data_IF_157985520291
#
_entry.id   IF_157985520291
#
_cell.length_a   1.000
_cell.length_b   1.000
_cell.length_c   1.000
_cell.angle_alpha   90.00
_cell.angle_beta   90.00
_cell.angle_gamma   90.00
#
_symmetry.space_group_name_H-M   'P 1'
#
loop_
_entity.id
_entity.type
_entity.pdbx_description
1 polymer ?
#
# COMPACT_ATOMS: atom_id res chain seq x y z
N UNK A 1 -4.79 21.06 -9.99
CA UNK A 1 -4.78 19.93 -11.53
C UNK A 1 -5.76 18.61 -10.78
N UNK A 2 -5.29 18.06 -9.31
CA UNK A 2 -5.21 17.36 -8.70
C UNK A 2 -7.08 16.91 -8.34
N UNK A 3 -7.33 18.24 -7.95
CA UNK A 3 -8.93 18.20 -7.78
C UNK A 3 -9.66 17.74 -9.11
N UNK A 4 -9.28 17.99 -10.23
CA UNK A 4 -10.13 17.62 -11.31
C UNK A 4 -10.10 16.15 -11.74
N UNK A 5 -8.83 15.99 -11.26
CA UNK A 5 -8.33 14.57 -11.62
C UNK A 5 -9.16 13.47 -10.84
N UNK A 6 -9.47 14.02 -8.97
CA UNK A 6 -10.21 13.07 -8.03
C UNK A 6 -11.58 12.90 -8.75
N UNK A 7 -12.24 13.77 -9.53
CA UNK A 7 -13.54 13.91 -9.66
C UNK A 7 -13.76 12.82 -11.03
N UNK A 8 -12.50 12.87 -12.08
CA UNK A 8 -12.50 11.51 -12.71
C UNK A 8 -12.12 10.09 -12.38
N UNK A 9 -11.76 9.80 -10.92
CA UNK A 9 -11.47 8.71 -10.32
C UNK A 9 -12.94 7.92 -10.63
N UNK A 10 -13.94 8.77 -9.94
CA UNK A 10 -15.16 7.83 -10.00
C UNK A 10 -15.45 6.69 -11.45
N UNK A 11 -15.15 7.67 -12.55
CA UNK A 11 -15.45 6.74 -14.06
C UNK A 11 -14.20 5.96 -13.53
N UNK A 12 -13.29 5.88 -13.70
CA UNK A 12 -11.63 4.79 -13.66
C UNK A 12 -12.70 3.87 -12.98
N UNK A 13 -13.06 4.16 -11.82
CA UNK A 13 -13.40 2.80 -10.84
C UNK A 13 -14.66 1.97 -11.34
N UNK A 14 -15.89 2.74 -12.17
CA UNK A 14 -16.73 2.50 -12.98
C UNK A 14 -15.89 0.87 -14.13
N UNK A 15 -14.60 1.38 -14.37
CA UNK A 15 -14.34 0.85 -15.58
C UNK A 15 -13.55 0.12 -15.24
N UNK A 16 -13.26 -0.29 -13.47
CA UNK A 16 -12.20 -1.60 -12.93
C UNK A 16 -10.90 -0.89 -13.52
N UNK A 17 -10.73 0.20 -13.57
CA UNK A 17 -9.06 0.35 -13.94
C UNK A 17 -8.49 1.01 -12.79
N UNK A 18 -7.29 0.15 -12.35
CA UNK A 18 -6.42 1.01 -10.95
C UNK A 18 -5.45 2.04 -11.75
N UNK A 19 -4.69 2.88 -11.16
CA UNK A 19 -4.38 3.90 -11.49
C UNK A 19 -2.94 4.21 -9.80
N UNK A 20 -2.48 4.78 -10.47
CA UNK A 20 -1.09 5.74 -9.24
C UNK A 20 -1.20 6.74 -9.71
N UNK A 21 -1.15 7.48 -9.10
CA UNK A 21 -0.65 9.55 -8.84
C UNK A 21 0.43 9.32 -7.86
N UNK A 22 1.70 9.59 -8.84
CA UNK A 22 2.73 10.09 -8.63
C UNK A 22 3.08 12.04 -8.46
N UNK A 23 3.87 11.84 -7.20
CA UNK A 23 5.18 13.20 -7.07
C UNK A 23 5.97 12.54 -6.80
N UNK A 24 7.39 13.05 -8.13
CA UNK A 24 8.55 12.39 -7.49
C UNK A 24 9.60 13.79 -7.82
N UNK A 25 10.77 13.63 -7.44
CA UNK A 25 11.69 14.73 -7.88
C UNK A 25 12.84 14.26 -7.95
N UNK A 26 13.21 14.66 -9.28
CA UNK A 26 13.87 13.75 -10.26
C UNK A 26 15.58 13.41 -9.96
N UNK A 27 16.26 14.24 -8.73
CA UNK A 27 17.08 14.02 -8.29
C UNK A 27 17.21 13.07 -7.43
N UNK A 28 16.24 11.92 -7.08
CA UNK A 28 16.50 10.75 -6.18
C UNK A 28 15.76 9.93 -6.79
N UNK A 29 15.67 9.56 -8.10
CA UNK A 29 15.72 8.63 -9.37
C UNK A 29 16.70 7.68 -8.98
N UNK A 30 17.76 7.79 -8.62
CA UNK A 30 19.07 7.71 -8.52
C UNK A 30 19.63 7.45 -7.76
N UNK A 31 20.48 6.46 -7.39
CA UNK A 31 21.22 5.35 -6.57
C UNK A 31 22.42 7.08 -6.32
N UNK A 32 22.45 7.34 -4.83
CA UNK A 32 23.34 8.01 -4.36
C UNK A 32 24.34 7.43 -3.01
N UNK A 33 25.58 7.53 -3.43
CA UNK A 33 26.49 6.87 -2.85
C UNK A 33 26.64 6.69 -1.50
N UNK A 34 26.81 5.69 -0.53
CA UNK A 34 27.07 5.66 0.75
C UNK A 34 25.34 5.86 1.50
N UNK A 35 24.58 6.48 0.28
CA UNK A 35 23.18 6.62 1.69
C UNK A 35 21.58 5.46 0.93
N UNK A 36 22.13 4.90 2.13
CA UNK A 36 20.60 3.96 2.51
C UNK A 36 19.71 4.70 1.95
N UNK A 37 18.52 3.71 1.11
CA UNK A 37 17.33 4.29 0.66
C UNK A 37 16.00 3.02 1.07
N UNK A 38 14.83 3.94 1.40
CA UNK A 38 13.74 3.22 1.79
C UNK A 38 12.81 3.26 0.89
N UNK A 39 12.26 2.28 0.32
CA UNK A 39 10.25 1.97 0.14
C UNK A 39 9.66 2.32 1.75
N UNK A 40 9.05 3.48 1.94
CA UNK A 40 7.81 2.77 3.38
C UNK A 40 6.42 2.80 2.12
N UNK A 41 5.71 1.26 2.90
CA UNK A 41 4.24 1.61 2.29
C UNK A 41 3.53 1.75 3.69
N UNK A 42 2.69 2.63 3.78
CA UNK A 42 1.65 3.09 4.70
C UNK A 42 0.85 2.06 4.25
N UNK A 43 0.28 1.22 5.27
CA UNK A 43 -0.42 -0.05 4.98
C UNK A 43 -1.67 0.43 5.93
N UNK A 44 -2.79 0.31 5.23
CA UNK A 44 -4.12 0.80 5.89
C UNK A 44 -5.24 0.77 5.56
N UNK A 45 -6.50 -0.34 5.72
CA UNK A 45 -7.95 -0.08 5.87
C UNK A 45 -8.81 0.67 4.75
N UNK A 46 -8.37 0.73 3.50
CA UNK A 46 -9.05 1.59 2.40
C UNK A 46 -9.10 0.14 1.23
N UNK A 47 -10.14 -0.05 0.66
CA UNK A 47 -10.17 -0.52 -0.54
C UNK A 47 -9.73 -1.50 -1.25
N UNK A 48 -8.71 -2.16 -0.48
CA UNK A 48 -7.97 -3.45 -0.99
C UNK A 48 -6.61 -3.19 -2.12
N UNK A 49 -6.13 -1.89 -1.46
CA UNK A 49 -5.02 -1.34 -2.43
C UNK A 49 -3.72 -1.51 -2.38
N UNK A 50 -3.27 -2.43 -0.44
CA UNK A 50 -2.50 -3.14 -0.44
C UNK A 50 -1.46 -4.25 -1.32
N UNK A 51 -2.54 -5.08 -1.76
CA UNK A 51 -1.75 -5.95 -2.39
C UNK A 51 -0.90 -4.98 -3.70
N UNK A 52 -1.44 -4.03 -4.44
CA UNK A 52 -0.73 -3.67 -5.37
C UNK A 52 0.32 -3.12 -5.21
N UNK A 53 0.09 -1.97 -3.51
CA UNK A 53 1.30 -1.20 -3.32
C UNK A 53 2.45 -2.32 -2.88
N UNK A 54 2.23 -3.56 -2.57
CA UNK A 54 3.48 -4.28 -2.21
C UNK A 54 3.97 -5.18 -3.75
N UNK A 55 2.98 -4.97 -4.33
CA UNK A 55 3.85 -5.74 -6.13
C UNK A 55 4.59 -4.12 -6.49
N UNK A 56 3.78 -3.10 -6.28
CA UNK A 56 4.53 -2.18 -6.89
C UNK A 56 5.87 -1.69 -6.43
N UNK A 57 5.84 -2.04 -4.89
CA UNK A 57 7.18 -1.89 -4.17
C UNK A 57 8.59 -2.65 -4.60
N UNK A 58 7.74 -4.20 -4.34
CA UNK A 58 8.65 -5.49 -5.26
C UNK A 58 8.64 -5.14 -6.83
N UNK A 59 8.21 -4.76 -7.27
CA UNK A 59 8.58 -4.53 -9.08
C UNK A 59 9.89 -3.73 -8.60
N UNK A 60 9.74 -2.50 -8.32
CA UNK A 60 10.41 -1.47 -8.02
C UNK A 60 11.70 -1.81 -7.94
N UNK A 61 12.36 -2.36 -6.30
CA UNK A 61 13.61 -3.66 -6.67
C UNK A 61 14.26 -4.40 -7.40
N UNK A 62 13.35 -5.15 -8.40
CA UNK A 62 13.50 -5.16 -9.75
C UNK A 62 14.48 -4.66 -10.87
N UNK A 63 14.56 -3.17 -10.73
CA UNK A 63 15.07 -2.63 -11.66
C UNK A 63 16.34 -2.59 -10.63
N UNK A 64 17.42 -2.59 -11.70
CA UNK A 64 18.87 -2.19 -10.87
C UNK A 64 19.13 -0.65 -10.18
N UNK A 65 18.40 0.61 -10.31
CA UNK A 65 18.99 1.97 -9.35
C UNK A 65 17.70 1.72 -8.30
N UNK A 66 17.30 0.66 -8.07
CA UNK A 66 16.62 0.27 -6.69
C UNK A 66 16.69 -1.28 -6.17
N UNK A 67 17.92 -1.36 -6.69
CA UNK A 67 18.12 -2.89 -6.16
C UNK A 67 18.48 -3.10 -4.55
N UNK A 68 19.07 -2.37 -4.06
CA UNK A 68 20.07 -2.36 -2.83
C UNK A 68 18.80 -1.62 -1.64
N UNK A 69 17.69 -0.70 -2.13
CA UNK A 69 16.38 -0.63 -0.84
C UNK A 69 15.71 -1.63 -0.14
N UNK A 70 15.70 -0.77 0.77
CA UNK A 70 14.62 -1.62 2.00
C UNK A 70 13.62 -1.34 2.05
N UNK A 71 12.74 -1.99 1.84
CA UNK A 71 11.02 -1.86 2.13
C UNK A 71 10.66 -2.08 3.59
N UNK A 72 10.16 -1.00 3.87
CA UNK A 72 9.22 -1.45 5.07
C UNK A 72 7.67 -0.78 5.22
N UNK A 73 6.95 -1.95 5.38
CA UNK A 73 5.38 -1.96 6.13
C UNK A 73 5.16 -1.00 7.27
N UNK A 74 4.64 -0.10 7.29
CA UNK A 74 4.16 0.43 8.44
C UNK A 74 2.81 0.54 8.48
N UNK A 75 2.10 0.30 9.47
CA UNK A 75 0.50 0.73 9.66
C UNK A 75 0.42 1.02 11.31
N UNK A 76 -0.98 1.97 11.33
CA UNK A 76 -1.31 2.38 12.34
C UNK A 76 -2.34 1.23 13.06
N UNK A 77 -2.42 1.09 14.45
CA UNK A 77 -3.38 0.38 15.21
C UNK A 77 -3.61 1.04 16.20
N UNK A 78 -5.36 1.09 16.66
CA UNK A 78 -5.87 1.72 18.17
C UNK A 78 -5.54 0.90 19.38
N UNK A 79 -5.83 -0.15 19.21
CA UNK A 79 -5.49 -1.12 20.37
C UNK A 79 -4.57 -2.10 20.05
N UNK A 80 -4.04 -3.09 20.94
CA UNK A 80 -3.11 -3.93 21.05
C UNK A 80 -3.42 -5.25 20.29
N UNK A 81 -4.25 -5.77 20.17
CA UNK A 81 -5.40 -6.35 19.66
C UNK A 81 -5.07 -5.93 18.26
N UNK A 82 -5.59 -5.13 18.12
CA UNK A 82 -5.60 -4.89 16.04
C UNK A 82 -3.92 -4.60 15.94
N UNK A 83 -3.12 -4.21 16.47
CA UNK A 83 -1.73 -4.12 16.31
C UNK A 83 -1.25 -5.94 16.21
N UNK A 84 -1.67 -6.67 16.92
CA UNK A 84 -1.30 -7.75 17.29
C UNK A 84 -1.64 -8.62 15.93
N UNK A 85 -2.94 -8.50 15.22
CA UNK A 85 -3.73 -9.27 14.59
C UNK A 85 -3.12 -8.73 12.92
N UNK A 86 -2.54 -7.74 12.86
CA UNK A 86 -1.74 -6.40 11.57
C UNK A 86 -0.43 -7.29 11.63
N UNK A 87 -0.11 -7.24 12.60
CA UNK A 87 1.24 -7.69 12.75
C UNK A 87 1.10 -9.41 12.21
N UNK A 88 0.60 -10.07 13.12
CA UNK A 88 0.39 -11.45 12.85
C UNK A 88 0.38 -11.73 10.67
N UNK A 89 -0.58 -10.80 10.45
CA UNK A 89 -1.52 -10.96 9.44
C UNK A 89 -0.08 -10.42 8.01
N UNK A 90 0.43 -9.16 8.25
CA UNK A 90 1.64 -8.80 7.65
C UNK A 90 2.88 -9.82 7.27
N UNK A 91 2.89 -10.32 8.86
CA UNK A 91 4.32 -10.98 8.70
C UNK A 91 3.79 -12.49 7.58
N UNK A 92 2.86 -13.21 7.63
CA UNK A 92 2.29 -14.06 6.44
C UNK A 92 2.33 -13.98 5.58
N UNK A 93 1.84 -12.65 5.16
CA UNK A 93 1.92 -12.46 3.69
C UNK A 93 3.22 -12.03 3.01
N UNK A 94 3.98 -11.66 3.63
CA UNK A 94 5.37 -11.19 3.00
C UNK A 94 5.84 -12.80 2.90
N UNK A 95 6.15 -13.56 3.93
CA UNK A 95 6.68 -15.29 3.63
C UNK A 95 6.22 -15.75 2.58
N UNK A 96 4.79 -15.78 2.55
CA UNK A 96 3.88 -16.09 1.22
C UNK A 96 4.74 -15.72 -0.36
N UNK A 97 4.52 -14.27 0.14
CA UNK A 97 4.71 -13.41 -1.23
C UNK A 97 6.28 -13.59 -1.52
N UNK A 98 7.22 -13.88 -0.35
CA UNK A 98 8.80 -13.72 -0.56
C UNK A 98 9.27 -12.88 -0.47
N UNK A 99 8.83 -11.66 0.00
CA UNK A 99 9.41 -10.23 -0.29
C UNK A 99 10.11 -9.91 1.10
N UNK A 100 11.49 -9.49 1.12
CA UNK A 100 12.10 -9.19 2.26
C UNK A 100 12.05 -7.74 2.09
N UNK A 101 10.81 -7.57 3.64
CA UNK A 101 10.44 -6.17 4.03
C UNK A 101 10.37 -5.91 5.87
N UNK A 102 10.55 -5.12 6.25
CA UNK A 102 10.28 -5.15 7.32
C UNK A 102 8.93 -4.70 7.93
N UNK A 103 8.21 -4.72 8.69
CA UNK A 103 6.84 -4.76 9.49
C UNK A 103 6.73 -4.02 10.42
N UNK A 104 6.25 -2.57 10.46
CA UNK A 104 6.25 -1.93 11.81
C UNK A 104 4.53 -1.33 12.03
N UNK A 105 4.24 -1.98 12.89
CA UNK A 105 2.74 -1.60 13.47
C UNK A 105 3.07 -0.22 14.56
N UNK A 106 2.41 0.56 14.21
CA UNK A 106 2.55 2.17 15.25
C UNK A 106 1.44 2.06 16.04
N UNK A 107 1.31 2.10 17.07
CA UNK A 107 0.11 2.96 18.15
C UNK A 107 -0.26 4.33 17.80
N UNK A 108 -1.79 4.82 17.73
CA UNK A 108 -1.91 5.64 18.27
C UNK A 108 -1.31 6.46 19.16
N UNK A 109 -0.89 8.10 18.87
CA UNK A 109 -0.85 8.14 20.23
C UNK A 109 -1.64 9.47 19.88
N UNK A 110 -1.97 9.56 21.29
CA UNK A 110 -2.90 10.93 21.74
C UNK A 110 -2.49 12.44 21.41
N UNK A 111 -3.60 12.83 20.66
CA UNK A 111 -2.53 14.57 20.00
C UNK A 111 -1.72 14.05 18.85
N UNK A 112 -1.62 13.83 18.24
CA UNK A 112 -0.66 13.60 17.31
C UNK A 112 -1.66 13.19 16.10
N UNK A 113 -1.31 13.31 14.88
CA UNK A 113 -1.96 13.46 13.82
C UNK A 113 -1.62 11.97 13.17
N UNK A 114 -2.46 11.87 12.10
CA UNK A 114 -1.62 10.49 11.01
C UNK A 114 -0.47 11.28 10.57
N UNK A 115 -0.79 12.31 10.15
CA UNK A 115 0.00 13.09 9.16
C UNK A 115 1.77 13.37 9.82
N UNK A 116 1.78 13.42 10.89
CA UNK A 116 2.74 14.14 12.13
C UNK A 116 3.50 12.41 12.37
N UNK A 117 2.81 11.84 12.35
CA UNK A 117 3.23 9.90 12.51
C UNK A 117 3.62 9.68 11.09
N UNK A 118 3.32 10.00 10.01
CA UNK A 118 4.45 9.83 8.49
C UNK A 118 5.29 10.70 8.12
N UNK A 119 4.91 11.78 8.84
CA UNK A 119 6.25 12.48 8.06
C UNK A 119 7.58 12.27 9.38
N UNK A 120 7.21 11.73 10.82
CA UNK A 120 8.26 11.06 12.18
C UNK A 120 8.86 9.56 11.16
N UNK A 121 7.66 9.19 10.60
CA UNK A 121 8.04 7.18 10.61
C UNK A 121 8.63 7.25 9.44
N UNK A 122 8.66 7.89 8.64
CA UNK A 122 9.07 8.17 6.54
C UNK A 122 10.10 9.08 6.47
N UNK A 123 11.11 9.86 7.62
CA UNK A 123 11.89 10.90 7.56
C UNK A 123 13.08 10.45 6.56
N UNK A 124 13.22 9.18 6.55
CA UNK A 124 14.33 8.51 5.81
C UNK A 124 14.16 7.92 4.34
N UNK A 125 12.37 7.94 4.11
CA UNK A 125 12.05 6.85 3.15
C UNK A 125 12.23 8.04 1.87
N UNK A 126 12.94 7.31 0.56
CA UNK A 126 12.70 8.31 -0.48
C UNK A 126 11.79 7.62 -1.42
N UNK A 127 11.08 6.36 -0.75
CA UNK A 127 9.76 6.29 -2.09
C UNK A 127 8.68 5.95 -0.57
N UNK A 128 7.36 6.97 -0.68
CA UNK A 128 6.52 6.73 0.24
C UNK A 128 4.58 6.27 -0.30
N UNK A 129 4.55 5.03 -0.36
CA UNK A 129 3.67 4.36 -0.75
C UNK A 129 2.36 4.49 -0.03
N UNK A 130 1.16 5.16 -0.29
CA UNK A 130 0.02 5.43 0.42
C UNK A 130 -1.21 4.57 -0.78
N UNK A 131 -1.86 4.15 0.02
CA UNK A 131 -3.49 3.64 -0.39
C UNK A 131 -4.42 4.69 -1.35
N UNK A 132 -5.24 5.01 -1.85
CA UNK A 132 -5.47 6.07 -2.61
C UNK A 132 -7.58 5.82 -2.19
N UNK A 133 -8.04 6.63 -1.67
CA UNK A 133 -9.36 6.78 -1.14
C UNK A 133 -10.43 7.29 -2.51
N UNK A 134 -11.64 6.57 -2.42
CA UNK A 134 -12.38 7.39 -3.22
C UNK A 134 -13.23 8.71 -2.06
N UNK A 135 -13.02 9.99 -2.47
CA UNK A 135 -13.59 10.93 -2.09
C UNK A 135 -14.87 11.28 -2.19
N UNK A 136 -15.78 11.48 -1.34
CA UNK A 136 -17.07 11.54 -1.51
C UNK A 136 -17.70 12.71 -2.15
N UNK A 137 -18.64 12.85 -2.72
CA UNK A 137 -18.57 13.87 -4.15
C UNK A 137 -18.66 15.20 -3.43
N UNK A 138 -18.32 16.18 -3.93
CA UNK A 138 -17.82 17.84 -3.34
C UNK A 138 -17.12 17.58 -2.20
N UNK A 139 -16.66 16.28 -2.20
CA UNK A 139 -15.16 16.58 -0.89
C UNK A 139 -13.95 16.64 -1.73
N UNK A 140 -13.62 16.54 -2.79
CA UNK A 140 -12.41 16.15 -3.91
C UNK A 140 -11.66 17.64 -3.42
N UNK A 141 -11.86 18.27 -3.22
CA UNK A 141 -10.38 19.72 -2.77
C UNK A 141 -10.43 19.86 -1.53
N UNK A 142 -11.11 19.20 -0.44
CA UNK A 142 -10.47 18.82 0.99
C UNK A 142 -9.57 17.47 0.57
N UNK A 143 -9.99 16.71 -0.06
CA UNK A 143 -9.55 15.36 0.24
C UNK A 143 -7.88 15.73 -0.45
N UNK A 144 -7.91 16.70 -1.72
CA UNK A 144 -6.49 17.17 -2.21
C UNK A 144 -5.57 17.85 -1.41
N UNK A 145 -6.40 18.67 -0.43
CA UNK A 145 -5.31 19.49 0.48
C UNK A 145 -4.79 18.47 1.31
N UNK A 146 -5.62 17.57 1.81
CA UNK A 146 -5.52 16.44 2.27
C UNK A 146 -4.24 15.64 2.12
N UNK A 147 -4.45 15.13 0.58
CA UNK A 147 -3.51 14.44 0.19
C UNK A 147 -2.12 15.27 -0.05
N UNK A 148 -2.07 16.38 -0.43
CA UNK A 148 -0.63 17.62 -0.53
C UNK A 148 0.12 17.48 1.10
N UNK A 149 -0.78 17.98 1.74
CA UNK A 149 -0.26 17.84 3.52
C UNK A 149 0.43 16.73 3.64
N UNK A 150 -0.17 15.29 3.38
CA UNK A 150 0.73 14.00 3.74
C UNK A 150 2.25 13.80 2.73
N UNK A 151 1.84 14.65 1.68
CA UNK A 151 2.97 14.49 0.63
C UNK A 151 4.09 15.28 1.21
N UNK A 152 3.73 16.39 1.78
CA UNK A 152 4.49 17.23 2.57
C UNK A 152 6.38 17.24 1.58
N UNK A 153 7.56 17.54 1.97
CA UNK A 153 8.45 17.66 1.66
C UNK A 153 9.31 16.04 0.90
N UNK A 154 8.13 14.99 1.14
CA UNK A 154 9.13 13.49 0.32
C UNK A 154 9.49 13.91 -0.54
N UNK A 155 10.53 12.94 -0.74
CA UNK A 155 11.21 12.76 -2.28
C UNK A 155 10.25 12.37 -3.24
N UNK A 156 10.11 11.13 -3.33
CA UNK A 156 8.71 10.25 -4.15
C UNK A 156 7.73 10.21 -3.60
N UNK A 157 6.08 10.20 -3.85
CA UNK A 157 5.05 9.79 -3.05
C UNK A 157 4.51 9.25 -4.13
N UNK A 158 3.96 7.90 -4.39
CA UNK A 158 3.12 7.66 -5.02
C UNK A 158 1.49 7.39 -3.80
N UNK A 159 0.42 7.38 -4.57
CA UNK A 159 -0.86 6.93 -4.63
C UNK A 159 -1.40 5.93 -5.03
N UNK A 160 -1.58 5.17 -4.51
CA UNK A 160 -2.07 3.78 -4.82
C UNK A 160 -3.80 3.62 -5.19
N UNK A 161 -4.39 3.63 -6.53
CA UNK A 161 -6.01 3.10 -6.02
C UNK A 161 -5.80 1.57 -7.11
N UNK A 162 -6.22 0.79 -5.98
CA UNK A 162 -6.96 -0.62 -7.24
C UNK A 162 -8.33 -0.50 -7.14
N UNK A 163 -8.78 -0.65 -7.93
CA UNK A 163 -10.32 -0.55 -8.57
C UNK A 163 -10.35 -2.02 -9.69
N UNK A 164 -9.88 -2.90 -9.33
CA UNK A 164 -9.37 -4.43 -10.40
C UNK A 164 -10.64 -5.05 -9.21
N UNK A 165 -11.18 -6.42 -9.54
CA UNK A 165 -11.63 -7.44 -9.19
C UNK A 165 -10.16 -8.36 -8.72
N UNK A 166 -9.29 -7.62 -8.57
CA UNK A 166 -7.67 -7.73 -7.49
C UNK A 166 -7.71 -7.86 -6.67
N UNK A 167 -9.17 -9.05 -5.55
CA UNK A 167 -9.42 -9.13 -4.47
C UNK A 167 -7.94 -9.78 -3.97
N UNK A 168 -6.64 -9.23 -3.67
CA UNK A 168 -5.71 -9.80 -3.01
C UNK A 168 -5.19 -11.54 -3.43
N UNK A 169 -5.84 -12.07 -4.41
CA UNK A 169 -5.11 -13.22 -4.70
C UNK A 169 -4.01 -13.41 -5.63
N UNK A 170 -3.01 -12.48 -4.58
CA UNK A 170 -1.78 -12.82 -4.93
C UNK A 170 -1.42 -14.51 -5.09
N UNK A 171 -1.87 -14.99 -3.94
CA UNK A 171 -1.69 -16.44 -3.48
C UNK A 171 -2.72 -17.62 -3.08
N UNK A 172 -4.10 -16.86 -3.04
CA UNK A 172 -5.34 -18.03 -2.79
C UNK A 172 -5.41 -19.26 -4.18
N UNK A 173 -3.90 -20.38 -4.76
CA UNK A 173 -4.20 -21.16 -5.50
C UNK A 173 -3.43 -22.60 -5.15
N UNK A 174 -4.50 -23.30 -3.92
CA UNK A 174 -4.65 -24.31 -3.60
C UNK A 174 -5.19 -24.93 -2.33
N UNK A 175 -6.12 -24.88 -2.76
CA UNK A 175 -7.39 -25.09 -1.59
C UNK A 175 -8.57 -25.78 -2.27
N UNK A 176 -8.67 -25.48 -3.20
CA UNK A 176 -10.67 -25.56 -4.06
C UNK A 176 -10.24 -26.35 -5.32
N UNK A 177 -9.13 -27.19 -5.32
CA UNK A 177 -9.27 -28.31 -6.18
C UNK A 177 -8.65 -29.79 -5.25
N UNK A 178 -9.16 -29.97 -4.12
CA UNK A 178 -8.94 -31.30 -3.39
C UNK A 178 -10.42 -31.73 -2.38
N UNK A 179 -11.58 -30.58 -3.39
CA UNK A 179 -13.02 -30.95 -2.79
C UNK A 179 -13.52 -30.87 -3.28
N UNK A 180 -13.77 -31.99 -4.78
CA UNK A 180 -15.00 -32.49 -5.58
C UNK A 180 -14.78 -33.72 -5.10
N UNK A 181 -16.19 -33.91 -4.18
CA UNK A 181 -16.80 -35.23 -3.78
C UNK A 181 -17.67 -36.34 -4.98
N UNK A 182 -16.91 -37.48 -5.12
CA UNK A 182 -17.57 -38.51 -5.70
C UNK A 182 -18.54 -39.08 -5.01
N UNK A 183 -20.16 -38.85 -5.22
CA UNK A 183 -20.90 -39.84 -4.14
C UNK A 183 -21.07 -41.25 -4.43
N UNK A 184 -21.11 -42.22 -3.24
CA UNK A 184 -20.71 -43.06 -2.92
C UNK A 184 -22.36 -43.26 -3.50
N UNK A 185 -23.00 -44.26 -5.16
CA UNK A 185 -23.92 -44.69 -5.15
C UNK A 185 -24.20 -46.11 -4.48
N UNK A 186 -24.78 -46.68 -3.36
CA UNK A 186 -24.95 -47.97 -2.86
C UNK A 186 -25.10 -49.18 -3.58
N UNK A 187 -24.84 -50.14 -2.82
CA UNK A 187 -25.37 -51.48 -2.54
C UNK A 187 -24.93 -51.89 -1.17
N UNK A 188 -25.10 -52.95 -0.60
CA UNK A 188 -26.31 -53.52 -0.61
C UNK A 188 -27.28 -53.66 1.27
#
# INVERSE_FOLDING_TARGET
MLVKFLDTMRHLEKLRKSFIIGKMQPRFLFPREGVKRFIHIWWGGMQHNGDLMILLAYLLTQNPEWRDVKITILSMASTEEMRNSTETYLNKLILEIRIDAVIRVIMEEKGKTFQEIVHRESAEAEVVIFGLATPAVGKEEEYAKRLEQLTGDFPTVFFVKNSSLFMGQLLLRKSILLGGSEPDIGQS
#
